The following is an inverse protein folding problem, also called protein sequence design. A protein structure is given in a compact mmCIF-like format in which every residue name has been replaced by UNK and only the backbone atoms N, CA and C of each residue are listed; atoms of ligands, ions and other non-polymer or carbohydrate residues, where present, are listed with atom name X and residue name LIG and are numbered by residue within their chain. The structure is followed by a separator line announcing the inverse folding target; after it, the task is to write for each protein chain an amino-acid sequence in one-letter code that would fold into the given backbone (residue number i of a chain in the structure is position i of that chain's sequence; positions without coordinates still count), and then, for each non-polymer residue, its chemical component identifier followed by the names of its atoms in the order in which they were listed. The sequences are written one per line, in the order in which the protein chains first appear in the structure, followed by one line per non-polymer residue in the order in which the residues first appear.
data_IF_912031643037
#
_entry.id   IF_912031643037
#
_cell.length_a   1.000
_cell.length_b   1.000
_cell.length_c   1.000
_cell.angle_alpha   90.00
_cell.angle_beta   90.00
_cell.angle_gamma   90.00
#
_symmetry.space_group_name_H-M   'P 1'
#
loop_
_entity.id
_entity.type
_entity.pdbx_description
1 polymer ?
#
# COMPACT_ATOMS: atom_id res chain seq x y z
N UNK A 1 7.21 27.83 50.76
CA UNK A 1 6.09 27.54 50.68
C UNK A 1 6.46 26.02 49.59
N UNK A 2 6.50 25.11 49.71
CA UNK A 2 6.97 24.08 49.05
C UNK A 2 5.40 23.81 48.34
N UNK A 3 5.78 24.06 46.84
CA UNK A 3 4.77 23.67 46.39
C UNK A 3 4.53 22.05 45.91
N UNK A 4 2.98 22.13 45.88
CA UNK A 4 3.10 20.00 45.40
C UNK A 4 2.95 20.00 44.50
N UNK A 5 4.04 19.36 44.02
CA UNK A 5 4.54 18.33 43.05
C UNK A 5 2.92 17.20 42.85
N UNK A 6 2.11 17.78 41.85
CA UNK A 6 0.94 16.84 41.70
C UNK A 6 1.57 15.33 41.16
N UNK A 7 0.83 14.18 41.81
CA UNK A 7 1.63 13.03 41.80
C UNK A 7 0.89 12.60 39.80
N UNK A 8 2.02 12.65 39.35
CA UNK A 8 2.09 11.92 37.94
C UNK A 8 1.06 10.67 37.79
N UNK A 9 0.22 10.82 37.39
CA UNK A 9 -0.91 9.09 37.25
C UNK A 9 -0.49 8.74 36.51
N UNK A 10 1.38 7.72 36.79
CA UNK A 10 2.22 6.55 35.92
C UNK A 10 1.32 5.52 35.38
N UNK A 11 1.14 5.77 34.23
CA UNK A 11 0.21 4.64 33.43
C UNK A 11 0.87 3.31 33.54
N UNK A 12 -0.08 2.80 33.92
CA UNK A 12 0.24 1.01 34.25
C UNK A 12 0.35 0.52 33.63
N UNK A 13 1.07 -0.03 33.19
CA UNK A 13 1.41 -0.80 31.95
C UNK A 13 1.14 -2.87 32.36
N UNK A 14 0.89 -2.72 33.62
CA UNK A 14 0.70 -4.86 34.11
C UNK A 14 -1.11 -4.54 33.85
N UNK A 15 -1.83 -3.56 33.46
CA UNK A 15 -3.30 -3.55 33.36
C UNK A 15 -3.79 -3.58 32.30
N UNK A 16 -3.03 -3.50 31.43
CA UNK A 16 -3.30 -3.13 29.76
C UNK A 16 -2.88 -5.00 29.63
N UNK A 17 -4.08 -5.44 29.07
CA UNK A 17 -3.55 -6.58 27.92
C UNK A 17 -3.48 -6.44 26.79
N UNK A 18 -1.88 -7.18 26.83
CA UNK A 18 -1.36 -7.42 25.27
C UNK A 18 -1.84 -8.97 24.64
N UNK A 19 -1.80 -8.98 23.54
CA UNK A 19 -2.27 -10.32 22.86
C UNK A 19 -1.13 -10.34 21.54
N UNK A 20 -0.60 -11.64 21.49
CA UNK A 20 0.43 -12.25 20.59
C UNK A 20 -1.10 -12.48 19.35
N UNK A 21 -0.16 -12.43 17.92
CA UNK A 21 -0.44 -12.47 16.91
C UNK A 21 -1.47 -14.11 16.37
N UNK A 22 -1.37 -14.61 17.28
CA UNK A 22 -1.41 -16.02 17.74
C UNK A 22 -2.56 -16.88 18.34
N UNK A 23 -2.98 -15.41 19.25
CA UNK A 23 -3.94 -15.65 20.53
C UNK A 23 -5.14 -16.05 19.73
N UNK A 24 -5.80 -17.43 20.43
CA UNK A 24 -6.90 -17.84 19.91
C UNK A 24 -7.89 -16.92 19.97
N UNK A 25 -8.19 -16.23 20.76
CA UNK A 25 -9.17 -14.79 21.38
C UNK A 25 -9.39 -13.47 21.10
N UNK A 26 -8.08 -13.21 19.84
CA UNK A 26 -7.45 -11.82 19.72
C UNK A 26 -9.28 -11.39 19.32
N UNK A 27 -9.12 -9.76 19.55
CA UNK A 27 -10.41 -8.93 18.82
C UNK A 27 -10.31 -8.92 17.43
N UNK A 28 -11.63 -8.77 17.18
CA UNK A 28 -11.79 -8.85 16.01
C UNK A 28 -11.26 -6.89 15.72
N UNK A 29 -10.59 -6.59 14.17
CA UNK A 29 -10.64 -5.02 14.09
C UNK A 29 -10.34 -5.36 12.68
N UNK A 30 -10.68 -4.50 11.70
CA UNK A 30 -11.10 -4.40 10.53
C UNK A 30 -9.66 -3.32 9.99
N UNK A 31 -8.44 -3.90 9.33
CA UNK A 31 -7.53 -3.00 9.07
C UNK A 31 -7.68 -3.13 7.32
N UNK A 32 -8.62 -3.56 6.76
CA UNK A 32 -8.36 -4.03 5.21
C UNK A 32 -9.32 -2.48 4.74
N UNK A 33 -9.88 -1.94 5.11
CA UNK A 33 -11.04 -1.40 4.65
C UNK A 33 -10.80 0.36 4.52
N UNK A 34 -10.73 0.73 6.23
CA UNK A 34 -10.77 1.89 6.52
C UNK A 34 -10.20 2.43 7.45
N UNK A 35 -9.47 1.90 7.98
CA UNK A 35 -7.92 1.70 9.09
C UNK A 35 -7.10 2.72 8.46
N UNK A 36 -6.51 3.53 9.39
CA UNK A 36 -5.68 4.67 8.92
C UNK A 36 -4.83 4.41 10.25
N UNK A 37 -3.10 4.59 9.97
CA UNK A 37 -2.13 5.32 10.96
C UNK A 37 -2.20 6.27 11.25
N UNK A 38 -2.43 6.38 12.63
CA UNK A 38 -2.64 7.91 13.60
C UNK A 38 -0.96 8.21 13.84
N UNK A 39 -0.32 6.82 14.35
CA UNK A 39 0.85 7.44 14.86
C UNK A 39 2.40 6.53 14.53
N UNK A 40 3.39 6.48 14.08
CA UNK A 40 3.93 5.56 14.01
C UNK A 40 5.28 5.59 14.75
N UNK A 41 6.56 4.76 14.86
CA UNK A 41 7.83 4.77 15.16
C UNK A 41 8.85 3.55 14.77
N UNK A 42 9.47 3.24 14.11
CA UNK A 42 10.73 2.67 14.08
C UNK A 42 11.74 2.98 14.89
N UNK A 43 12.20 1.68 15.27
CA UNK A 43 13.77 1.74 15.88
C UNK A 43 14.57 0.70 15.30
N UNK A 44 15.89 0.54 15.05
CA UNK A 44 16.93 -0.20 14.73
C UNK A 44 17.57 -0.31 15.52
N UNK A 45 18.19 -1.15 16.31
CA UNK A 45 19.23 -1.85 16.99
C UNK A 45 20.42 -2.24 16.06
N UNK A 46 21.40 -2.08 16.63
CA UNK A 46 22.58 -1.89 15.77
C UNK A 46 23.72 -3.35 16.08
N UNK A 47 23.84 -4.47 16.40
CA UNK A 47 24.31 -5.37 16.86
C UNK A 47 25.12 -6.10 15.85
N UNK A 48 26.65 -6.33 15.87
CA UNK A 48 27.64 -6.53 15.20
C UNK A 48 27.70 -8.10 14.32
N UNK A 49 26.56 -9.08 14.55
CA UNK A 49 25.89 -10.00 13.59
C UNK A 49 24.65 -10.32 13.91
N UNK A 50 23.64 -8.95 14.00
CA UNK A 50 22.36 -8.86 14.07
C UNK A 50 21.69 -7.80 14.15
N UNK A 51 20.43 -7.37 13.50
CA UNK A 51 19.91 -6.32 13.34
C UNK A 51 18.44 -6.79 13.91
N UNK A 52 17.93 -5.94 15.58
CA UNK A 52 17.17 -5.91 15.62
C UNK A 52 16.30 -4.68 15.48
N UNK A 53 14.67 -4.64 14.98
CA UNK A 53 14.05 -3.72 14.39
C UNK A 53 12.89 -4.17 15.75
N UNK A 54 12.29 -2.52 15.90
CA UNK A 54 11.36 -2.59 16.53
C UNK A 54 9.97 -1.73 16.36
N UNK A 55 9.02 -1.97 15.89
CA UNK A 55 7.76 -0.95 15.08
C UNK A 55 6.18 -1.19 16.47
N UNK A 56 6.28 0.40 16.59
CA UNK A 56 5.39 0.95 17.17
C UNK A 56 4.14 1.46 16.02
N UNK A 57 3.09 1.43 16.23
CA UNK A 57 1.56 1.77 15.44
C UNK A 57 0.84 2.29 16.44
N UNK A 58 0.39 3.06 16.25
CA UNK A 58 -1.03 3.59 16.39
C UNK A 58 -2.28 3.51 15.55
N UNK A 59 -3.04 2.49 14.88
CA UNK A 59 -4.10 2.38 14.41
C UNK A 59 -5.14 3.22 14.96
N UNK A 60 -6.64 3.26 13.61
CA UNK A 60 -7.78 3.89 13.98
C UNK A 60 -8.85 3.52 12.97
N UNK A 61 -9.78 3.05 13.42
CA UNK A 61 -10.59 3.14 12.45
C UNK A 61 -11.56 4.51 12.51
N UNK A 62 -11.65 5.83 11.66
CA UNK A 62 -12.68 6.52 12.02
C UNK A 62 -13.74 6.49 12.40
N UNK A 63 -14.24 7.12 13.01
CA UNK A 63 -15.89 7.00 13.65
C UNK A 63 -16.78 6.64 12.69
N UNK A 64 -16.62 7.67 11.47
CA UNK A 64 -17.74 7.46 10.31
C UNK A 64 -17.63 6.10 9.76
N UNK A 65 -16.85 5.24 9.71
CA UNK A 65 -16.32 3.68 9.04
C UNK A 65 -16.71 2.86 10.45
N UNK A 66 -17.18 2.97 11.29
CA UNK A 66 -16.66 1.96 12.75
C UNK A 66 -18.16 1.38 12.35
N UNK A 67 -17.64 0.10 12.40
CA UNK A 67 -18.63 -0.99 12.65
C UNK A 67 -18.66 -2.08 14.20
N UNK A 68 -19.46 -2.11 14.64
CA UNK A 68 -19.02 -3.12 15.65
C UNK A 68 -19.80 -4.63 15.16
N UNK A 69 -20.15 -4.95 14.22
CA UNK A 69 -19.88 -6.34 13.75
C UNK A 69 -18.29 -6.70 12.84
N UNK A 70 -18.02 -5.42 12.36
CA UNK A 70 -16.46 -6.26 11.81
C UNK A 70 -15.54 -6.24 13.04
N UNK A 71 -15.40 -4.74 13.72
CA UNK A 71 -14.25 -4.71 14.51
C UNK A 71 -15.13 -4.67 16.18
N UNK A 72 -14.09 -4.98 16.90
CA UNK A 72 -14.50 -5.04 18.50
C UNK A 72 -14.44 -3.30 19.28
N UNK A 73 -13.06 -3.16 18.74
CA UNK A 73 -12.73 -1.62 19.32
C UNK A 73 -12.13 -0.44 17.72
N UNK A 74 -12.00 0.64 18.36
CA UNK A 74 -11.74 1.55 16.94
C UNK A 74 -10.77 2.06 17.11
N UNK A 75 -9.47 1.39 18.39
CA UNK A 75 -7.71 2.10 18.72
C UNK A 75 -7.43 0.30 18.51
N UNK A 76 -6.35 0.33 17.67
CA UNK A 76 -5.10 -0.57 18.27
C UNK A 76 -3.90 -0.20 18.11
N UNK A 77 -3.41 -0.67 19.26
CA UNK A 77 -1.64 -0.46 19.42
C UNK A 77 -0.80 -1.86 18.97
N UNK A 78 -0.28 -1.11 18.32
CA UNK A 78 0.81 -2.68 17.17
C UNK A 78 2.29 -2.32 17.82
N UNK A 79 2.82 -3.49 18.32
CA UNK A 79 3.78 -3.67 18.51
C UNK A 79 4.80 -4.65 17.92
N UNK A 80 6.02 -4.52 17.16
CA UNK A 80 6.28 -5.77 16.67
C UNK A 80 8.19 -5.27 16.90
N UNK A 81 8.61 -6.61 17.02
CA UNK A 81 9.80 -6.80 17.21
C UNK A 81 10.42 -7.82 16.51
N UNK A 82 11.34 -7.61 15.81
CA UNK A 82 11.79 -8.72 14.45
C UNK A 82 13.29 -8.66 14.89
N UNK A 83 13.78 -9.82 15.13
CA UNK A 83 15.45 -9.82 15.08
C UNK A 83 15.91 -10.65 13.97
N UNK A 84 16.65 -10.01 12.58
CA UNK A 84 17.50 -10.86 11.65
C UNK A 84 18.34 -10.84 12.54
N UNK A 85 19.44 -12.49 11.74
CA UNK A 85 20.87 -12.71 12.18
C UNK A 85 21.28 -13.20 11.01
N UNK A 86 22.44 -12.35 10.68
CA UNK A 86 23.67 -12.72 9.64
C UNK A 86 22.91 -11.89 8.51
N UNK A 87 23.54 -11.92 7.49
CA UNK A 87 23.49 -10.70 5.99
C UNK A 87 22.28 -11.91 5.12
N UNK A 88 22.29 -13.40 5.24
CA UNK A 88 22.07 -13.99 3.74
C UNK A 88 21.22 -14.86 4.18
N UNK A 89 20.39 -15.31 5.64
CA UNK A 89 19.64 -16.37 5.14
C UNK A 89 18.00 -15.41 5.98
N UNK A 90 17.09 -15.38 4.84
CA UNK A 90 15.80 -15.39 5.03
C UNK A 90 14.99 -16.05 5.89
N UNK A 91 15.33 -17.34 6.73
CA UNK A 91 15.00 -18.31 7.13
C UNK A 91 15.33 -18.51 8.69
N UNK A 92 16.29 -17.50 9.34
CA UNK A 92 16.33 -17.35 11.11
C UNK A 92 15.76 -15.99 10.89
N UNK A 93 14.59 -15.43 11.38
CA UNK A 93 13.48 -14.80 10.89
C UNK A 93 13.30 -15.04 12.55
N UNK A 94 13.22 -14.21 13.69
CA UNK A 94 12.20 -14.14 14.98
C UNK A 94 11.28 -12.73 14.97
N UNK A 95 10.17 -13.09 14.66
CA UNK A 95 8.89 -12.29 15.09
C UNK A 95 8.18 -12.22 16.04
N UNK A 96 8.56 -11.53 16.82
CA UNK A 96 7.42 -10.86 17.85
C UNK A 96 6.25 -10.08 17.26
N UNK A 97 4.88 -9.90 17.35
CA UNK A 97 3.86 -9.29 17.19
C UNK A 97 2.77 -9.28 18.49
N UNK A 98 2.49 -8.28 18.77
CA UNK A 98 2.01 -7.97 19.94
C UNK A 98 0.94 -6.79 19.95
N UNK A 99 -0.41 -6.71 20.08
CA UNK A 99 -1.36 -5.89 20.14
C UNK A 99 -2.33 -5.23 21.50
N UNK A 100 -2.16 -4.30 21.56
CA UNK A 100 -3.82 -3.89 22.73
C UNK A 100 -4.49 -2.79 22.05
N UNK A 101 -5.94 -3.03 22.42
CA UNK A 101 -7.55 -2.74 22.01
C UNK A 101 -8.08 -1.82 23.23
N UNK A 102 -8.36 -0.49 22.74
CA UNK A 102 -8.95 0.28 23.65
C UNK A 102 -9.58 1.17 22.77
N UNK A 103 -10.81 1.93 23.33
CA UNK A 103 -11.63 3.05 22.88
C UNK A 103 -11.03 3.97 23.26
N UNK A 104 -10.40 3.92 24.13
CA UNK A 104 -9.92 5.62 24.88
C UNK A 104 -8.49 6.15 24.32
N UNK A 105 -8.85 6.89 23.58
CA UNK A 105 -6.90 7.53 22.74
C UNK A 105 -6.46 8.04 23.28
N UNK A 106 -6.45 8.38 25.26
CA UNK A 106 -5.18 8.81 25.66
C UNK A 106 -4.57 7.45 26.86
N UNK A 107 -5.75 6.69 26.61
CA UNK A 107 -4.86 5.28 26.92
C UNK A 107 -4.26 4.57 25.70
N UNK A 108 -4.46 4.56 24.76
CA UNK A 108 -3.69 4.12 23.75
C UNK A 108 -2.36 5.03 23.06
N UNK A 109 -2.86 6.07 23.75
CA UNK A 109 -1.16 7.56 23.10
C UNK A 109 -0.66 7.69 24.30
N UNK A 110 -1.04 6.96 26.13
CA UNK A 110 0.08 6.52 26.95
C UNK A 110 0.73 5.57 26.47
N UNK A 111 -0.03 4.73 26.44
CA UNK A 111 0.74 3.27 25.81
C UNK A 111 1.46 3.09 24.47
N UNK A 112 1.63 3.88 24.01
CA UNK A 112 2.32 4.41 22.66
C UNK A 112 3.40 5.13 22.95
N UNK A 113 3.34 5.94 23.77
CA UNK A 113 4.33 6.71 24.41
C UNK A 113 5.66 5.82 25.65
N UNK A 114 4.43 5.49 26.33
CA UNK A 114 5.66 4.45 27.18
C UNK A 114 6.02 3.07 26.32
N UNK A 115 5.83 2.60 25.66
CA UNK A 115 7.03 1.69 24.53
C UNK A 115 7.58 2.39 23.52
N UNK A 116 7.53 3.57 23.43
CA UNK A 116 8.47 4.28 22.28
C UNK A 116 9.68 4.61 23.05
N UNK A 117 9.55 5.35 24.27
CA UNK A 117 10.22 5.92 25.79
C UNK A 117 11.02 4.73 25.88
N UNK A 118 10.46 3.86 26.28
CA UNK A 118 11.33 2.28 26.36
C UNK A 118 11.81 1.64 25.33
N UNK A 119 11.95 2.04 24.27
CA UNK A 119 12.36 1.37 23.22
C UNK A 119 13.25 2.18 22.95
N UNK A 120 12.92 3.45 22.81
CA UNK A 120 14.54 4.85 22.70
C UNK A 120 15.56 5.09 23.74
N UNK A 121 14.99 4.93 25.13
CA UNK A 121 16.12 4.31 26.02
C UNK A 121 16.91 2.96 25.76
N UNK A 122 16.92 2.21 24.95
CA UNK A 122 17.63 1.11 25.20
C UNK A 122 18.91 1.42 24.55
N UNK A 123 20.07 0.51 24.84
CA UNK A 123 21.20 0.99 24.38
C UNK A 123 21.28 0.64 22.72
N UNK A 124 22.35 1.20 21.92
CA UNK A 124 22.56 0.91 20.75
C UNK A 124 20.98 1.22 19.48
N UNK A 125 20.38 1.57 20.02
CA UNK A 125 18.97 1.80 19.71
C UNK A 125 19.69 3.59 18.52
N UNK A 126 18.82 3.35 17.34
CA UNK A 126 18.41 4.37 16.49
C UNK A 126 17.03 4.38 15.68
N UNK A 127 16.74 5.47 16.03
CA UNK A 127 14.96 6.00 15.73
C UNK A 127 16.06 5.83 13.75
N UNK A 128 14.91 5.20 13.01
CA UNK A 128 15.02 4.81 11.35
C UNK A 128 13.54 5.93 10.80
N UNK A 129 13.65 6.55 9.77
CA UNK A 129 12.60 6.79 8.95
C UNK A 129 12.33 6.55 7.49
N UNK A 130 13.52 5.42 7.43
CA UNK A 130 13.45 4.87 6.15
C UNK A 130 12.97 4.14 5.79
N UNK A 131 12.59 3.27 4.44
CA UNK A 131 11.98 1.67 4.10
C UNK A 131 13.02 1.16 4.50
N UNK A 132 12.30 -0.51 5.27
CA UNK A 132 12.83 -1.54 6.16
C UNK A 132 12.81 -2.04 4.92
N UNK A 133 13.75 -3.61 5.32
CA UNK A 133 13.51 -4.52 4.73
C UNK A 133 11.98 -5.13 4.28
N UNK A 134 11.85 -6.30 3.36
CA UNK A 134 10.28 -6.46 2.92
C UNK A 134 9.81 -7.23 4.51
N UNK A 135 8.29 -6.53 4.49
CA UNK A 135 7.93 -6.96 5.95
C UNK A 135 8.06 -6.56 7.01
N UNK A 136 8.44 -5.88 7.11
CA UNK A 136 8.23 -5.32 8.52
C UNK A 136 7.27 -4.02 8.84
N UNK A 137 6.61 -4.11 9.91
CA UNK A 137 5.09 -3.44 10.38
C UNK A 137 4.45 -3.77 9.64
N UNK A 138 3.13 -3.39 9.85
CA UNK A 138 1.98 -3.56 8.88
C UNK A 138 1.61 -3.03 7.05
N UNK A 139 0.68 -3.81 6.76
CA UNK A 139 0.03 -3.46 5.41
C UNK A 139 0.31 -1.98 5.92
N UNK A 140 -0.18 -1.31 6.60
CA UNK A 140 -0.79 0.21 6.21
C UNK A 140 0.12 0.84 6.23
N UNK A 141 1.31 0.35 7.34
CA UNK A 141 2.28 1.61 7.66
C UNK A 141 3.20 0.99 6.43
N UNK A 142 3.08 -0.36 5.56
CA UNK A 142 4.19 -0.62 4.44
C UNK A 142 3.64 0.51 3.49
N UNK A 143 2.64 0.68 2.97
CA UNK A 143 2.08 1.36 2.18
C UNK A 143 1.62 3.29 2.61
N UNK A 144 1.96 3.41 3.51
CA UNK A 144 2.36 4.85 4.18
C UNK A 144 3.55 5.18 3.53
N UNK A 145 4.60 4.81 4.43
CA UNK A 145 6.00 4.73 4.27
C UNK A 145 5.83 4.54 2.70
N UNK A 146 5.68 3.78 1.53
CA UNK A 146 5.28 4.11 0.60
C UNK A 146 5.30 5.69 -0.36
N UNK A 147 4.37 5.42 -0.16
CA UNK A 147 3.43 6.83 -0.46
C UNK A 147 4.64 7.96 -0.08
N UNK A 148 4.60 8.36 1.42
CA UNK A 148 5.76 9.59 1.66
C UNK A 148 6.91 9.27 1.06
N UNK A 149 7.46 7.88 0.49
CA UNK A 149 8.92 8.01 -0.15
C UNK A 149 8.32 8.31 -1.59
N UNK A 150 7.86 8.21 -2.34
CA UNK A 150 7.21 8.54 -3.72
C UNK A 150 7.07 10.39 -3.78
N UNK A 151 6.42 10.36 -2.55
CA UNK A 151 5.80 12.11 -2.37
C UNK A 151 7.35 12.94 -2.16
N UNK A 152 8.16 12.00 -1.62
CA UNK A 152 9.62 12.41 -1.18
C UNK A 152 10.92 12.34 -1.86
N UNK A 153 10.38 11.36 -2.54
CA UNK A 153 11.81 10.92 -3.70
C UNK A 153 12.09 12.17 -5.05
N UNK A 154 13.12 12.94 -4.93
CA UNK A 154 13.41 13.17 -6.23
C UNK A 154 13.65 11.70 -7.09
N UNK A 155 13.40 11.44 -7.84
CA UNK A 155 13.74 10.53 -8.59
C UNK A 155 14.90 10.77 -9.14
N UNK A 156 15.57 9.85 -9.50
CA UNK A 156 17.40 9.99 -10.28
C UNK A 156 17.03 10.39 -11.92
N UNK A 157 17.43 11.59 -12.86
CA UNK A 157 17.19 12.05 -13.90
C UNK A 157 17.43 11.06 -14.28
N UNK A 158 18.21 9.83 -14.48
CA UNK A 158 18.24 8.82 -15.39
C UNK A 158 16.62 7.95 -15.68
N UNK A 159 16.47 7.78 -14.44
CA UNK A 159 14.73 7.25 -14.05
C UNK A 159 13.84 8.05 -14.75
N UNK A 160 13.94 9.16 -14.19
CA UNK A 160 13.22 10.22 -14.85
C UNK A 160 12.52 9.83 -16.53
N UNK A 161 14.09 10.39 -16.91
CA UNK A 161 14.54 10.31 -18.25
C UNK A 161 13.99 8.91 -19.48
N UNK A 162 14.25 7.96 -18.43
CA UNK A 162 13.70 6.60 -18.93
C UNK A 162 12.05 6.63 -18.68
N UNK A 163 11.66 6.77 -17.65
CA UNK A 163 9.60 7.32 -17.81
C UNK A 163 9.28 7.69 -18.87
N UNK A 164 10.06 9.33 -19.01
CA UNK A 164 9.66 10.08 -20.14
C UNK A 164 10.02 9.65 -21.49
N UNK A 165 10.96 8.84 -21.74
CA UNK A 165 11.62 8.14 -22.70
C UNK A 165 10.42 6.69 -23.31
N UNK A 166 9.60 6.00 -22.45
CA UNK A 166 9.34 5.17 -22.41
C UNK A 166 7.73 5.57 -22.82
N UNK A 167 7.15 6.74 -22.09
CA UNK A 167 6.03 7.53 -22.21
C UNK A 167 5.94 8.27 -23.46
N UNK A 168 6.93 8.44 -23.95
CA UNK A 168 6.74 9.29 -25.08
C UNK A 168 6.79 8.40 -26.61
N UNK A 169 7.74 7.45 -26.28
CA UNK A 169 7.57 6.32 -27.47
C UNK A 169 6.18 5.43 -27.31
N UNK A 170 5.81 4.66 -26.32
CA UNK A 170 4.27 4.34 -25.93
C UNK A 170 3.03 5.30 -26.61
N UNK A 171 3.43 6.39 -26.20
CA UNK A 171 2.31 7.35 -26.76
C UNK A 171 2.23 7.81 -28.66
N UNK A 172 3.97 7.84 -28.79
CA UNK A 172 4.12 8.03 -30.00
C UNK A 172 3.54 7.11 -31.22
N UNK A 173 4.15 5.60 -30.58
CA UNK A 173 2.99 4.62 -30.96
C UNK A 173 1.67 4.72 -31.64
N UNK A 174 1.05 4.85 -30.30
CA UNK A 174 -0.42 5.01 -30.44
C UNK A 174 -0.46 6.23 -31.05
N UNK A 175 0.38 7.16 -31.17
CA UNK A 175 -0.43 8.54 -32.50
C UNK A 175 -0.14 8.18 -33.67
N UNK A 176 0.81 6.88 -33.87
CA UNK A 176 0.45 6.60 -35.13
C UNK A 176 -0.46 5.92 -35.51
N UNK A 177 -0.89 5.32 -34.85
CA UNK A 177 -2.14 4.27 -35.18
C UNK A 177 -3.41 5.16 -34.99
N UNK A 178 -3.38 5.83 -33.99
CA UNK A 178 -4.55 6.59 -34.11
C UNK A 178 -4.65 7.90 -34.69
N UNK A 179 -5.90 8.28 -34.66
CA UNK A 179 -6.62 9.85 -35.67
C UNK A 179 -6.90 10.43 -34.58
N UNK A 180 -7.36 9.77 -33.15
CA UNK A 180 -7.13 10.77 -32.49
C UNK A 180 -6.24 10.80 -31.11
N UNK A 181 -5.62 11.68 -30.37
CA UNK A 181 -4.99 11.41 -29.33
C UNK A 181 -5.80 10.37 -28.21
N UNK A 182 -4.65 9.98 -27.69
CA UNK A 182 -4.54 8.61 -26.66
C UNK A 182 -5.45 9.17 -25.55
N UNK A 183 -5.03 11.02 -25.18
CA UNK A 183 -5.85 11.36 -23.67
C UNK A 183 -7.38 11.45 -24.14
N UNK A 184 -7.72 11.59 -25.08
CA UNK A 184 -9.28 11.72 -25.32
C UNK A 184 -10.08 10.46 -25.41
N UNK A 185 -9.46 9.07 -25.03
CA UNK A 185 -9.96 8.33 -25.17
C UNK A 185 -10.32 7.81 -23.15
N UNK A 186 -11.96 7.56 -23.39
CA UNK A 186 -12.06 7.16 -21.97
C UNK A 186 -11.63 5.74 -21.57
N UNK A 187 -12.18 5.44 -20.44
CA UNK A 187 -11.75 4.29 -20.30
C UNK A 187 -13.19 3.34 -20.61
N UNK A 188 -14.35 3.90 -19.97
CA UNK A 188 -15.70 3.58 -20.54
C UNK A 188 -15.68 3.20 -22.39
N UNK A 189 -14.87 4.08 -23.63
CA UNK A 189 -14.78 4.18 -24.67
C UNK A 189 -13.95 2.56 -24.77
N UNK A 190 -13.14 2.63 -23.94
CA UNK A 190 -12.02 1.32 -24.34
C UNK A 190 -12.99 0.42 -23.57
N UNK A 191 -13.71 0.02 -22.54
CA UNK A 191 -14.86 -1.36 -22.42
C UNK A 191 -15.96 -1.09 -23.59
N UNK A 192 -16.35 0.04 -23.92
CA UNK A 192 -17.24 -0.25 -25.24
C UNK A 192 -16.83 -0.75 -25.76
N UNK A 193 -14.94 -0.38 -26.58
CA UNK A 193 -14.39 -1.36 -27.85
C UNK A 193 -13.91 -2.68 -27.15
N UNK A 194 -13.85 -3.16 -26.54
CA UNK A 194 -13.44 -4.32 -26.13
C UNK A 194 -14.42 -5.31 -26.23
N UNK A 195 -16.02 -4.86 -26.01
CA UNK A 195 -17.12 -5.31 -25.75
C UNK A 195 -17.59 -5.82 -27.32
N UNK A 196 -17.21 -4.83 -28.48
CA UNK A 196 -17.33 -5.22 -29.79
C UNK A 196 -16.27 -5.96 -30.41
N UNK A 197 -15.05 -6.01 -29.42
CA UNK A 197 -13.94 -7.02 -30.55
C UNK A 197 -14.61 -8.59 -29.66
N UNK A 198 -14.95 -8.76 -28.28
CA UNK A 198 -15.03 -9.90 -28.38
C UNK A 198 -16.72 -9.93 -28.60
N UNK A 199 -17.59 -9.62 -29.48
CA UNK A 199 -19.04 -9.74 -30.13
C UNK A 199 -18.37 -9.86 -32.08
N UNK A 200 -17.07 -9.39 -32.08
CA UNK A 200 -16.47 -10.16 -33.41
C UNK A 200 -15.72 -11.78 -33.39
N UNK A 201 -15.22 -11.67 -31.73
CA UNK A 201 -14.71 -12.96 -31.90
C UNK A 201 -15.96 -14.23 -31.83
N UNK A 202 -17.00 -13.67 -31.03
CA UNK A 202 -17.87 -14.87 -30.87
C UNK A 202 -19.03 -15.01 -32.33
N UNK A 203 -18.89 -14.16 -33.27
CA UNK A 203 -19.92 -13.60 -34.11
C UNK A 203 -19.38 -13.51 -35.65
N UNK A 204 -18.30 -13.00 -35.28
CA UNK A 204 -17.60 -12.71 -36.41
C UNK A 204 -18.64 -11.83 -37.67
N UNK A 205 -19.28 -10.96 -36.77
CA UNK A 205 -20.14 -9.66 -37.23
C UNK A 205 -19.85 -8.49 -37.44
N UNK A 206 -19.46 -8.21 -39.17
CA UNK A 206 -18.89 -7.12 -39.65
C UNK A 206 -19.71 -5.90 -38.86
N UNK A 207 -20.49 -5.62 -38.44
CA UNK A 207 -21.07 -4.44 -37.50
C UNK A 207 -20.01 -4.49 -36.18
N UNK A 208 -20.17 -4.85 -36.03
CA UNK A 208 -19.43 -5.17 -34.54
C UNK A 208 -17.79 -4.25 -34.70
N UNK A 209 -17.09 -4.75 -35.78
CA UNK A 209 -16.03 -4.32 -35.94
C UNK A 209 -15.97 -3.04 -36.41
N UNK A 210 -17.09 -2.40 -36.94
CA UNK A 210 -17.40 -0.89 -37.55
C UNK A 210 -17.28 -0.58 -35.76
N UNK A 211 -18.39 -1.07 -35.13
CA UNK A 211 -18.51 -0.34 -33.68
C UNK A 211 -16.90 -0.17 -32.97
N UNK A 212 -16.27 -1.07 -32.92
CA UNK A 212 -14.82 -0.93 -32.76
C UNK A 212 -13.98 0.73 -32.96
N UNK A 213 -14.28 0.39 -34.86
CA UNK A 213 -13.42 1.81 -35.54
C UNK A 213 -14.01 2.60 -35.11
N UNK A 214 -15.55 2.84 -34.35
CA UNK A 214 -16.01 4.02 -33.99
C UNK A 214 -15.37 4.91 -33.00
N UNK A 215 -15.48 4.01 -31.68
CA UNK A 215 -15.17 4.06 -30.37
C UNK A 215 -13.38 4.07 -30.54
N UNK A 216 -12.46 3.56 -31.16
CA UNK A 216 -11.28 3.34 -31.18
C UNK A 216 -10.77 4.17 -32.76
N UNK A 217 -11.22 5.47 -33.38
CA UNK A 217 -10.54 6.20 -34.45
C UNK A 217 -9.22 5.35 -34.72
N UNK A 218 -9.28 4.83 -35.78
CA UNK A 218 -7.86 4.70 -36.49
C UNK A 218 -7.49 5.64 -37.57
N UNK A 219 -5.86 5.63 -37.68
CA UNK A 219 -5.68 6.02 -39.57
C UNK A 219 -6.28 5.13 -40.18
N UNK A 220 -6.37 6.44 -41.56
CA UNK A 220 -6.18 5.63 -43.33
C UNK A 220 -6.11 4.15 -43.40
N UNK A 221 -4.67 4.22 -42.92
CA UNK A 221 -3.12 2.81 -43.01
C UNK A 221 -3.25 2.37 -42.16
N UNK A 222 -4.10 2.08 -41.53
CA UNK A 222 -4.34 1.02 -40.14
C UNK A 222 -5.80 0.49 -40.49
N UNK A 223 -6.44 1.11 -41.07
CA UNK A 223 -7.91 0.75 -41.06
C UNK A 223 -8.29 -0.35 -42.51
N UNK A 224 -7.00 -1.15 -42.95
CA UNK A 224 -6.92 -0.90 -44.67
C UNK A 224 -8.11 -1.96 -44.54
N UNK A 225 -8.49 -3.11 -43.83
CA UNK A 225 -8.94 -3.99 -43.77
C UNK A 225 -10.35 -3.72 -42.22
N UNK A 226 -11.34 -4.24 -42.31
CA UNK A 226 -12.36 -4.73 -41.56
C UNK A 226 -11.87 -6.32 -40.64
N UNK A 227 -11.73 -6.44 -39.50
CA UNK A 227 -10.98 -7.35 -38.67
C UNK A 227 -11.16 -8.70 -39.13
N UNK A 228 -10.22 -9.24 -40.30
CA UNK A 228 -10.75 -10.47 -40.75
C UNK A 228 -10.41 -11.60 -40.46
N UNK A 229 -9.01 -11.66 -39.87
CA UNK A 229 -8.54 -12.61 -39.26
C UNK A 229 -8.29 -12.70 -37.60
N UNK A 230 -8.04 -14.15 -37.03
CA UNK A 230 -7.89 -14.03 -35.55
C UNK A 230 -6.68 -12.99 -35.42
N UNK A 231 -5.65 -13.20 -36.13
CA UNK A 231 -4.29 -12.13 -35.60
C UNK A 231 -4.59 -10.53 -35.39
N UNK A 232 -5.59 -10.15 -36.77
CA UNK A 232 -6.15 -8.71 -36.52
C UNK A 232 -6.83 -8.77 -35.37
N UNK A 233 -7.70 -9.25 -35.09
CA UNK A 233 -8.26 -9.16 -33.52
C UNK A 233 -7.46 -9.57 -32.59
N UNK A 234 -6.97 -10.31 -32.30
CA UNK A 234 -5.68 -9.81 -31.73
C UNK A 234 -4.95 -9.01 -30.89
N UNK A 235 -4.21 -7.97 -32.09
CA UNK A 235 -3.76 -7.09 -32.39
C UNK A 235 -4.63 -5.85 -31.73
N UNK A 236 -5.63 -5.64 -32.03
CA UNK A 236 -6.93 -4.98 -31.57
C UNK A 236 -7.32 -5.03 -30.40
N UNK A 237 -7.62 -5.86 -29.78
CA UNK A 237 -7.02 -6.62 -28.39
C UNK A 237 -6.03 -6.23 -27.88
N UNK A 238 -5.10 -6.11 -27.86
CA UNK A 238 -3.85 -5.74 -27.36
C UNK A 238 -3.88 -4.52 -27.29
N UNK A 239 -4.31 -3.58 -28.18
CA UNK A 239 -4.06 -2.20 -28.55
C UNK A 239 -5.32 -1.57 -27.54
N UNK A 240 -6.67 -2.22 -26.51
CA UNK A 240 -7.27 -1.86 -25.90
C UNK A 240 -6.54 -1.82 -24.67
N UNK A 241 -5.49 -2.69 -24.59
CA UNK A 241 -4.45 -3.26 -23.26
C UNK A 241 -4.02 -2.45 -23.27
#
# INVERSE_FOLDING_TARGET
TRANVTKTNKFDLTKIKLWNSDDVNLPRFDELTHCEIGRWAIFKETNDNSSVFFVLELQVIPEEYYDRTTSDYQLRFRYEKQTIIGEVSQHDKRVLVQYAFSDDPNEQQQLFASFYYRVAAMPRITRINEMLPNKLGSKLLLRSLFTQRIDTQILDENVCQLIESIWLESIGDLNKILSISPESITLRTIIEAEAALLEVKSTNNPAAALRFYSFIPHRPEYNIDLIKNRRALIEKIDLCQ
#
